data_IF_331040951890
#
_entry.id   IF_331040951890
#
_cell.length_a   1.000
_cell.length_b   1.000
_cell.length_c   1.000
_cell.angle_alpha   90.00
_cell.angle_beta   90.00
_cell.angle_gamma   90.00
#
_symmetry.space_group_name_H-M   'P 1'
#
loop_
_entity.id
_entity.type
_entity.pdbx_description
1 polymer ?
#
# COMPACT_ATOMS: atom_id res chain seq x y z
N UNK A 1 -11.42 -21.34 27.00
CA UNK A 1 -12.12 -20.28 25.80
C UNK A 1 -11.19 -20.37 24.91
N UNK A 2 -11.78 -20.50 23.83
CA UNK A 2 -10.87 -21.46 22.48
C UNK A 2 -10.50 -20.26 21.78
N UNK A 3 -8.86 -20.33 21.87
CA UNK A 3 -8.20 -19.69 20.57
C UNK A 3 -9.08 -19.48 19.05
N UNK A 4 -9.33 -18.97 18.78
CA UNK A 4 -9.96 -18.55 17.38
C UNK A 4 -8.90 -19.49 16.78
N UNK A 5 -8.99 -20.06 16.32
CA UNK A 5 -8.42 -20.85 15.16
C UNK A 5 -8.55 -20.06 13.91
N UNK A 6 -7.52 -19.69 12.94
CA UNK A 6 -7.33 -18.56 12.01
C UNK A 6 -7.85 -19.94 10.90
N UNK A 7 -9.21 -19.19 10.38
CA UNK A 7 -9.73 -20.12 8.79
C UNK A 7 -8.78 -19.63 8.07
N UNK A 8 -9.08 -21.00 7.00
CA UNK A 8 -8.06 -20.98 5.71
C UNK A 8 -6.29 -20.79 5.89
N UNK A 9 -5.65 -22.07 6.70
CA UNK A 9 -4.38 -22.32 6.99
C UNK A 9 -3.28 -22.16 5.80
N UNK A 10 -2.34 -21.82 5.95
CA UNK A 10 -1.36 -22.25 4.46
C UNK A 10 -1.23 -23.20 4.44
N UNK A 11 -1.24 -23.93 3.46
CA UNK A 11 -0.88 -25.57 2.68
C UNK A 11 0.97 -25.62 3.34
N UNK A 12 0.93 -26.62 3.52
CA UNK A 12 2.57 -26.97 3.53
C UNK A 12 3.27 -26.85 2.17
N UNK A 13 2.75 -27.22 1.02
CA UNK A 13 3.07 -27.03 -0.59
C UNK A 13 2.92 -25.64 -0.85
N UNK A 14 2.28 -24.64 -0.50
CA UNK A 14 2.22 -23.13 -0.67
C UNK A 14 2.86 -22.42 0.31
N UNK A 15 3.94 -22.63 1.32
CA UNK A 15 4.57 -22.35 2.07
C UNK A 15 6.56 -22.51 1.29
N UNK A 16 7.03 -21.89 1.31
CA UNK A 16 8.47 -22.29 1.31
C UNK A 16 9.60 -20.93 2.22
N UNK A 17 10.37 -21.86 2.63
CA UNK A 17 11.49 -20.85 3.36
C UNK A 17 13.16 -20.68 3.05
N UNK A 18 13.38 -18.85 3.47
CA UNK A 18 14.99 -19.58 3.21
C UNK A 18 15.81 -18.00 3.85
N UNK A 19 16.79 -18.31 4.31
CA UNK A 19 17.64 -17.27 4.69
C UNK A 19 17.82 -15.98 3.34
N UNK A 20 17.78 -14.67 4.00
CA UNK A 20 17.38 -13.70 2.93
C UNK A 20 18.83 -13.13 4.02
N UNK A 21 19.74 -13.07 2.87
CA UNK A 21 20.76 -12.03 3.20
C UNK A 21 20.65 -10.59 2.19
N UNK A 22 20.61 -9.41 3.12
CA UNK A 22 20.62 -8.40 2.75
C UNK A 22 21.51 -7.37 3.42
N UNK A 23 21.62 -5.93 2.76
CA UNK A 23 22.09 -5.21 3.67
C UNK A 23 21.54 -4.70 4.72
N UNK A 24 20.74 -4.91 4.99
CA UNK A 24 20.21 -5.00 6.57
C UNK A 24 20.38 -6.07 7.67
N UNK A 25 21.24 -7.06 6.87
CA UNK A 25 21.16 -8.15 8.28
C UNK A 25 21.20 -9.38 7.11
N UNK A 26 20.50 -10.26 7.83
CA UNK A 26 20.27 -11.48 7.83
C UNK A 26 18.81 -11.63 8.06
N UNK A 27 17.86 -12.48 7.22
CA UNK A 27 15.89 -12.01 8.03
C UNK A 27 15.73 -13.93 7.46
N UNK A 28 14.92 -14.71 8.35
CA UNK A 28 14.03 -15.57 7.76
C UNK A 28 13.09 -14.66 6.73
N UNK A 29 13.51 -15.25 5.58
CA UNK A 29 12.22 -14.82 4.51
C UNK A 29 11.11 -16.54 4.92
N UNK A 30 9.88 -16.17 4.44
CA UNK A 30 9.16 -16.68 4.52
C UNK A 30 7.96 -16.35 3.15
N UNK A 31 7.85 -17.09 2.64
CA UNK A 31 6.87 -16.62 1.31
C UNK A 31 6.23 -17.78 0.68
N UNK A 32 4.98 -17.23 0.99
CA UNK A 32 3.25 -18.22 1.00
C UNK A 32 2.56 -17.82 -0.24
N UNK A 33 2.28 -18.44 -0.71
CA UNK A 33 0.42 -18.55 -1.53
C UNK A 33 -0.74 -18.17 -0.45
N UNK A 34 -0.63 -17.39 -0.68
CA UNK A 34 -2.40 -17.41 0.24
C UNK A 34 -3.93 -18.35 -0.41
N UNK A 35 -4.37 -18.88 0.60
CA UNK A 35 -5.61 -19.68 -0.24
C UNK A 35 -6.82 -18.88 -0.77
N UNK A 36 -6.69 -17.82 -0.19
CA UNK A 36 -8.25 -17.11 -0.58
C UNK A 36 -7.81 -15.82 -1.43
N UNK A 37 -7.07 -14.97 -1.42
CA UNK A 37 -6.70 -13.75 -2.52
C UNK A 37 -5.34 -14.87 -3.91
N UNK A 38 -4.53 -15.93 -3.61
CA UNK A 38 -4.05 -16.41 -4.29
C UNK A 38 -2.73 -15.48 -4.71
N UNK A 39 -2.35 -14.61 -4.10
CA UNK A 39 -1.17 -14.13 -4.80
C UNK A 39 -0.15 -14.66 -3.38
N UNK A 40 0.99 -14.39 -3.95
CA UNK A 40 2.34 -14.58 -3.10
C UNK A 40 2.50 -13.47 -2.59
N UNK A 41 2.94 -13.80 -1.33
CA UNK A 41 3.35 -12.40 -0.18
C UNK A 41 4.57 -13.06 0.55
N UNK A 42 5.17 -12.31 1.24
CA UNK A 42 6.69 -12.50 1.79
C UNK A 42 6.54 -11.48 3.49
N UNK A 43 6.64 -12.81 4.20
CA UNK A 43 6.94 -12.41 5.52
C UNK A 43 8.69 -12.31 5.66
N UNK A 44 8.97 -11.24 6.18
CA UNK A 44 10.63 -11.41 6.30
C UNK A 44 10.83 -11.27 8.15
N UNK A 45 11.37 -12.04 8.58
CA UNK A 45 11.63 -12.17 9.65
C UNK A 45 12.64 -11.73 10.35
N UNK A 46 13.26 -11.34 11.90
CA UNK A 46 14.39 -11.38 12.72
C UNK A 46 13.80 -11.61 13.74
N UNK A 47 14.86 -12.23 14.62
CA UNK A 47 15.02 -12.85 15.88
C UNK A 47 13.54 -13.86 16.02
N UNK A 48 12.98 -13.62 17.29
CA UNK A 48 12.35 -15.07 17.92
C UNK A 48 10.68 -14.32 17.92
N UNK A 49 10.10 -15.07 17.47
CA UNK A 49 8.48 -14.24 17.73
C UNK A 49 7.41 -15.57 18.32
N UNK A 50 7.44 -14.98 19.11
CA UNK A 50 6.24 -15.65 19.86
C UNK A 50 5.22 -14.73 20.74
N UNK A 51 5.29 -13.87 20.98
CA UNK A 51 4.24 -12.67 21.77
C UNK A 51 5.04 -11.56 21.56
N UNK A 52 3.76 -10.37 21.78
CA UNK A 52 4.25 -8.93 21.88
C UNK A 52 5.25 -8.37 20.35
N UNK A 53 4.92 -9.17 19.46
CA UNK A 53 5.91 -8.95 18.33
C UNK A 53 5.72 -7.96 17.97
N UNK A 54 6.87 -7.20 17.38
CA UNK A 54 6.61 -5.96 16.73
C UNK A 54 6.38 -6.11 15.04
N UNK A 55 4.96 -6.45 14.18
CA UNK A 55 4.81 -6.14 13.19
C UNK A 55 4.57 -4.98 12.19
N UNK A 56 5.08 -5.07 11.21
CA UNK A 56 4.43 -4.05 9.95
C UNK A 56 4.07 -4.76 8.71
N UNK A 57 2.80 -4.55 8.75
CA UNK A 57 2.11 -4.93 7.29
C UNK A 57 2.13 -3.88 6.45
N UNK A 58 3.13 -4.10 5.42
CA UNK A 58 3.12 -3.24 4.18
C UNK A 58 2.70 -3.91 3.13
N UNK A 59 1.78 -2.68 3.02
CA UNK A 59 0.97 -2.82 1.39
C UNK A 59 2.21 -2.82 0.20
N UNK A 60 2.17 -3.69 -0.88
CA UNK A 60 3.15 -3.58 -2.16
C UNK A 60 2.93 -2.09 -2.45
N UNK A 61 3.77 -1.37 -2.86
CA UNK A 61 4.09 -0.04 -3.76
C UNK A 61 5.25 -0.24 -4.62
N UNK A 62 5.08 -0.47 -5.99
CA UNK A 62 6.25 -0.88 -6.43
C UNK A 62 6.97 0.85 -7.12
N UNK A 63 6.30 1.42 -7.14
CA UNK A 63 6.77 2.97 -7.41
C UNK A 63 7.76 3.23 -5.94
N UNK A 64 7.29 3.50 -4.63
CA UNK A 64 7.44 3.92 -4.00
C UNK A 64 9.05 3.35 -3.14
N UNK A 65 8.61 1.58 -3.17
CA UNK A 65 9.21 1.06 -2.64
C UNK A 65 10.62 0.39 -3.79
N UNK A 66 10.08 0.16 -4.67
CA UNK A 66 11.53 0.02 -5.40
C UNK A 66 11.88 1.17 -6.65
N UNK A 67 11.34 2.31 -6.56
CA UNK A 67 11.71 3.50 -7.51
C UNK A 67 12.01 4.68 -6.39
N UNK A 68 11.84 4.83 -5.30
CA UNK A 68 11.98 5.57 -4.48
C UNK A 68 11.03 7.27 -4.83
N UNK A 69 10.14 6.68 -5.46
CA UNK A 69 8.69 8.16 -5.78
C UNK A 69 8.59 8.73 -4.39
N UNK A 70 8.59 10.07 -4.54
CA UNK A 70 8.44 11.04 -3.89
C UNK A 70 6.96 11.30 -3.49
N UNK A 71 6.08 10.58 -4.60
CA UNK A 71 4.64 11.36 -4.51
C UNK A 71 3.80 10.42 -3.56
N UNK A 72 4.10 9.51 -2.88
CA UNK A 72 3.80 9.00 -1.78
C UNK A 72 4.93 8.98 -0.41
N UNK A 73 4.61 7.58 0.74
CA UNK A 73 5.71 7.30 1.74
C UNK A 73 5.68 6.42 1.90
N UNK A 74 5.50 5.06 1.31
CA UNK A 74 5.84 3.97 0.84
C UNK A 74 6.80 3.14 1.11
N UNK A 75 7.79 3.70 0.46
CA UNK A 75 9.21 3.64 0.52
C UNK A 75 9.98 3.95 2.37
N UNK A 76 9.67 5.24 2.19
CA UNK A 76 10.12 5.32 3.31
C UNK A 76 9.70 4.73 4.55
N UNK A 77 8.20 4.36 4.59
CA UNK A 77 7.88 3.64 5.93
C UNK A 77 8.30 2.36 5.73
N UNK A 78 8.10 1.75 4.46
CA UNK A 78 9.25 0.58 4.70
C UNK A 78 10.66 0.51 5.38
N UNK A 79 11.32 1.70 5.07
CA UNK A 79 12.84 1.48 5.35
C UNK A 79 12.72 1.71 7.05
N UNK A 80 11.51 2.61 7.34
CA UNK A 80 11.39 2.95 8.86
C UNK A 80 10.99 1.86 9.42
N UNK A 81 10.37 0.81 9.13
CA UNK A 81 9.84 -0.63 9.74
C UNK A 81 10.85 -1.64 9.94
N UNK A 82 11.93 -1.48 8.60
CA UNK A 82 13.25 -2.05 8.78
C UNK A 82 13.59 -1.31 10.27
N UNK A 83 14.23 -0.65 10.15
CA UNK A 83 14.85 0.07 10.99
C UNK A 83 14.15 -0.41 12.49
N UNK A 84 12.85 -0.25 12.78
CA UNK A 84 12.46 -0.08 14.06
C UNK A 84 12.65 -1.66 14.56
N UNK A 85 12.29 -2.98 13.39
CA UNK A 85 12.38 -3.79 13.96
C UNK A 85 13.90 -4.43 13.75
N UNK A 86 15.50 -4.02 13.37
CA UNK A 86 16.33 -3.79 13.89
C UNK A 86 16.77 -3.56 14.98
N UNK A 87 15.95 -2.45 15.63
CA UNK A 87 16.78 -1.54 16.51
C UNK A 87 15.86 -2.40 17.68
N UNK A 88 15.01 -3.44 17.69
CA UNK A 88 14.57 -4.39 19.24
C UNK A 88 15.44 -5.58 18.59
N UNK A 89 16.02 -6.10 17.77
CA UNK A 89 16.75 -7.49 17.30
C UNK A 89 15.57 -8.09 17.10
N UNK A 90 14.31 -7.89 16.80
CA UNK A 90 13.10 -8.89 16.69
C UNK A 90 11.98 -7.88 15.91
N UNK A 91 11.33 -9.21 15.49
CA UNK A 91 9.93 -8.68 14.43
C UNK A 91 9.96 -8.90 13.05
N UNK A 92 8.80 -9.21 12.50
CA UNK A 92 8.45 -9.40 11.07
C UNK A 92 7.85 -7.89 10.39
N UNK A 93 8.13 -8.20 9.04
CA UNK A 93 7.44 -7.35 7.69
C UNK A 93 6.64 -8.28 7.31
N UNK A 94 5.34 -8.18 6.63
CA UNK A 94 4.62 -8.52 6.54
C UNK A 94 4.37 -8.11 5.14
N UNK A 95 5.19 -8.23 3.97
CA UNK A 95 4.36 -7.84 2.71
C UNK A 95 3.76 -8.64 1.42
N UNK A 96 2.29 -7.45 1.61
CA UNK A 96 0.88 -7.66 1.20
C UNK A 96 1.74 -7.62 -0.42
N UNK A 97 1.65 -8.91 -1.67
CA UNK A 97 1.25 -8.51 -2.89
C UNK A 97 -0.48 -8.05 -2.95
N UNK A 98 -0.53 -8.03 -4.21
CA UNK A 98 -2.14 -7.83 -4.81
C UNK A 98 -2.43 -6.60 -4.22
N UNK A 99 -1.42 -5.80 -3.14
CA UNK A 99 -2.04 -4.35 -2.46
C UNK A 99 -1.83 -3.34 -3.22
N UNK A 100 -1.00 -3.20 -4.00
CA UNK A 100 -0.93 -2.06 -4.96
C UNK A 100 -2.12 -1.76 -5.85
N UNK A 101 -1.56 0.32 -5.26
CA UNK A 101 -2.72 1.06 -5.34
C UNK A 101 -4.32 0.99 -4.54
N UNK A 102 -4.04 0.20 -3.34
CA UNK A 102 -5.16 -0.22 -2.30
C UNK A 102 -5.66 -1.34 -3.46
N UNK A 103 -5.16 -2.22 -3.75
CA UNK A 103 -5.49 -3.32 -4.72
C UNK A 103 -6.26 -3.30 -5.93
N UNK A 104 -6.36 -1.77 -6.48
CA UNK A 104 -6.37 -1.32 -8.03
C UNK A 104 -5.41 -2.10 -8.79
N UNK A 105 -4.28 -2.09 -8.29
CA UNK A 105 -3.34 -2.80 -9.22
C UNK A 105 -2.45 -1.59 -9.96
N UNK A 106 -1.23 -1.79 -10.84
CA UNK A 106 -0.56 -1.11 -11.30
C UNK A 106 -1.05 0.35 -11.80
N UNK A 107 -1.22 -0.65 -13.30
CA UNK A 107 -1.92 0.61 -13.73
C UNK A 107 -2.93 1.62 -13.47
N UNK A 108 -3.96 0.69 -12.85
CA UNK A 108 -5.05 1.66 -12.16
C UNK A 108 -5.13 3.14 -11.29
N UNK A 109 -3.58 2.53 -10.33
CA UNK A 109 -2.69 3.83 -9.75
C UNK A 109 -2.05 4.76 -10.69
N UNK A 110 -1.84 4.16 -11.57
CA UNK A 110 -1.34 5.48 -12.72
C UNK A 110 -2.04 5.82 -13.69
N UNK A 111 -2.95 5.66 -14.25
CA UNK A 111 -4.31 6.25 -14.48
C UNK A 111 -4.77 7.43 -13.60
N UNK A 112 -5.21 6.84 -12.37
CA UNK A 112 -5.79 8.05 -10.95
C UNK A 112 -4.57 8.88 -10.82
N UNK A 113 -3.07 8.45 -11.16
CA UNK A 113 -1.62 9.82 -11.26
C UNK A 113 -2.25 10.61 -12.34
N UNK A 114 -2.16 10.00 -13.37
CA UNK A 114 -2.60 10.69 -14.53
C UNK A 114 -3.63 11.65 -14.30
N UNK A 115 -5.12 11.22 -14.17
CA UNK A 115 -5.53 12.22 -13.31
C UNK A 115 -5.46 12.95 -12.32
N UNK A 116 -5.05 13.27 -11.42
CA UNK A 116 -4.78 14.07 -10.32
C UNK A 116 -3.56 14.92 -11.25
N UNK A 117 -3.02 15.15 -11.51
CA UNK A 117 -1.92 15.47 -12.29
C UNK A 117 -2.57 16.41 -13.78
N UNK A 118 -3.33 16.10 -14.40
CA UNK A 118 -3.93 17.07 -15.50
C UNK A 118 -5.01 17.78 -14.40
N UNK A 119 -6.35 17.27 -14.04
CA UNK A 119 -7.26 17.19 -13.65
C UNK A 119 -7.33 18.20 -11.88
N UNK A 120 -6.31 18.26 -11.24
CA UNK A 120 -6.04 18.87 -9.98
C UNK A 120 -6.80 17.97 -8.72
N UNK A 121 -7.37 16.51 -9.15
CA UNK A 121 -8.25 16.04 -8.37
C UNK A 121 -7.29 15.02 -7.04
N UNK A 122 -8.21 15.14 -6.07
CA UNK A 122 -7.11 14.17 -5.18
C UNK A 122 -7.56 12.17 -5.60
N UNK A 123 -6.75 11.66 -4.50
CA UNK A 123 -6.96 10.46 -4.70
C UNK A 123 -8.01 9.64 -4.88
N UNK A 124 -8.97 10.21 -4.22
CA UNK A 124 -10.35 9.52 -3.66
C UNK A 124 -11.62 10.15 -5.03
N UNK A 125 -11.18 11.06 -5.40
CA UNK A 125 -12.08 11.45 -6.41
C UNK A 125 -11.56 11.26 -7.87
N UNK A 126 -10.25 11.16 -7.90
CA UNK A 126 -9.63 10.53 -9.21
C UNK A 126 -10.18 9.33 -9.14
N UNK A 127 -10.26 8.15 -8.39
CA UNK A 127 -10.28 6.71 -8.19
C UNK A 127 -12.06 6.93 -8.90
N UNK A 128 -12.90 7.77 -8.39
CA UNK A 128 -14.46 7.31 -8.14
C UNK A 128 -14.59 7.98 -9.64
N UNK A 129 -14.01 8.77 -10.35
CA UNK A 129 -14.26 9.52 -11.40
C UNK A 129 -13.88 8.85 -12.79
N UNK A 130 -12.58 7.23 -12.72
CA UNK A 130 -12.60 6.44 -13.56
C UNK A 130 -13.43 5.32 -13.03
N UNK A 131 -14.47 5.24 -12.06
CA UNK A 131 -15.41 4.12 -11.77
C UNK A 131 -14.27 3.24 -11.51
N UNK A 132 -13.10 3.13 -10.27
CA UNK A 132 -12.66 2.64 -9.36
C UNK A 132 -13.28 2.74 -8.18
N UNK A 133 -12.86 1.33 -7.29
CA UNK A 133 -12.95 0.89 -5.71
C UNK A 133 -12.14 1.54 -4.98
N UNK A 134 -12.34 2.39 -4.15
CA UNK A 134 -11.25 2.98 -3.15
C UNK A 134 -10.55 2.28 -2.50
N UNK A 135 -10.56 1.45 -2.19
CA UNK A 135 -9.87 0.78 -1.07
C UNK A 135 -10.64 -0.97 -1.14
N UNK A 136 -9.97 -2.03 -1.78
CA UNK A 136 -10.41 -3.16 -1.97
C UNK A 136 -9.58 -4.67 -0.89
N UNK A 137 -8.21 -3.67 -0.30
CA UNK A 137 -7.05 -4.85 0.22
C UNK A 137 -8.50 -5.57 1.11
N UNK A 138 -7.25 -6.84 1.26
CA UNK A 138 -7.70 -7.65 2.43
C UNK A 138 -6.74 -7.75 3.12
N UNK A 139 -6.46 -7.98 4.75
CA UNK A 139 -5.59 -7.93 5.26
C UNK A 139 -5.49 -9.49 6.13
N UNK A 140 -6.42 -10.45 5.66
CA UNK A 140 -6.47 -11.97 6.18
C UNK A 140 -5.03 -12.65 5.73
N UNK A 141 -4.56 -12.44 4.52
CA UNK A 141 -3.24 -13.23 4.80
C UNK A 141 -1.55 -12.75 5.52
N UNK A 142 -1.70 -11.43 5.87
CA UNK A 142 -1.00 -11.27 6.96
C UNK A 142 -1.30 -11.86 8.18
N UNK A 143 -2.47 -12.19 8.61
CA UNK A 143 -3.01 -12.63 9.68
C UNK A 143 -2.84 -14.03 9.88
N UNK A 144 -2.64 -14.93 8.39
CA UNK A 144 -2.47 -16.31 8.76
C UNK A 144 -1.18 -17.01 8.71
N UNK A 145 -0.39 -16.01 7.46
CA UNK A 145 1.19 -16.00 8.01
C UNK A 145 1.94 -16.04 9.21
N UNK A 146 1.19 -14.94 10.23
CA UNK A 146 1.69 -14.68 11.60
C UNK A 146 0.79 -15.86 12.66
N UNK A 147 -0.17 -16.32 12.51
CA UNK A 147 -0.60 -17.96 12.76
C UNK A 147 0.10 -19.12 12.56
N UNK A 148 0.67 -19.39 11.07
CA UNK A 148 1.51 -20.15 10.69
C UNK A 148 2.64 -19.94 11.18
N UNK A 149 3.39 -18.44 11.62
CA UNK A 149 5.10 -18.61 12.72
C UNK A 149 4.62 -18.53 14.16
N UNK A 150 3.35 -18.89 14.71
CA UNK A 150 3.32 -19.49 15.60
C UNK A 150 3.10 -17.85 16.70
N UNK A 151 2.92 -16.73 15.85
CA UNK A 151 2.43 -15.27 16.81
C UNK A 151 1.36 -15.37 17.38
N UNK A 152 1.35 -15.03 18.82
CA UNK A 152 -0.02 -14.95 19.66
C UNK A 152 0.20 -13.85 19.66
N UNK A 153 0.27 -12.92 20.07
CA UNK A 153 0.09 -11.26 20.16
C UNK A 153 1.01 -10.63 19.35
N UNK A 154 0.93 -9.34 18.94
CA UNK A 154 1.97 -8.26 18.52
C UNK A 154 1.31 -6.63 18.56
N UNK A 155 2.66 -5.94 18.51
CA UNK A 155 2.34 -3.98 18.45
C UNK A 155 2.62 -4.32 17.01
N UNK A 156 1.38 -3.52 16.71
CA UNK A 156 1.32 -3.18 14.96
C UNK A 156 1.78 -1.97 14.42
N UNK A 157 2.73 -1.62 13.70
CA UNK A 157 3.47 -0.55 13.26
C UNK A 157 2.47 0.06 12.37
N UNK A 158 1.31 1.03 12.89
CA UNK A 158 0.85 1.30 11.52
C UNK A 158 0.07 2.64 12.15
N UNK A 159 -0.60 3.89 11.56
CA UNK A 159 -1.24 4.62 11.37
C UNK A 159 -2.77 3.99 10.85
N UNK A 160 -2.86 3.52 10.31
CA UNK A 160 -4.08 3.15 9.79
C UNK A 160 -4.85 2.24 10.62
N UNK A 161 -6.05 2.45 11.01
CA UNK A 161 -7.01 1.57 12.10
C UNK A 161 -7.31 0.20 11.72
N UNK A 162 -7.98 0.04 10.25
CA UNK A 162 -8.22 -0.79 9.41
C UNK A 162 -7.50 -1.73 10.01
N UNK A 163 -5.66 -1.88 9.42
CA UNK A 163 -5.59 -2.75 9.98
C UNK A 163 -5.26 -3.39 11.37
N UNK A 164 -5.36 -3.08 12.65
CA UNK A 164 -5.60 -3.36 13.50
C UNK A 164 -7.16 -4.42 13.63
N UNK A 165 -7.99 -3.52 13.26
CA UNK A 165 -9.53 -4.42 13.20
C UNK A 165 -9.34 -5.81 12.57
N UNK A 166 -8.67 -5.71 11.28
CA UNK A 166 -8.36 -6.88 10.31
C UNK A 166 -7.78 -8.23 11.29
N UNK A 167 -6.59 -7.55 11.90
CA UNK A 167 -6.16 -8.97 12.34
C UNK A 167 -6.39 -9.09 13.77
N UNK A 168 -7.32 -8.11 14.25
CA UNK A 168 -7.98 -8.57 15.23
C UNK A 168 -9.80 -9.95 15.20
N UNK A 169 -10.21 -9.40 13.99
CA UNK A 169 -11.33 -10.08 13.10
C UNK A 169 -10.34 -11.61 12.80
N UNK A 170 -9.30 -11.59 12.37
CA UNK A 170 -8.84 -12.91 12.23
C UNK A 170 -8.15 -13.56 13.43
N UNK A 171 -8.68 -13.02 14.81
CA UNK A 171 -7.87 -13.89 16.09
C UNK A 171 -6.84 -13.21 16.37
N UNK A 172 -5.79 -12.77 15.73
CA UNK A 172 -4.72 -11.96 15.99
C UNK A 172 -4.83 -10.97 17.14
N UNK A 173 -4.33 -11.30 18.48
CA UNK A 173 -4.40 -10.30 19.31
C UNK A 173 -3.33 -8.92 19.26
N UNK A 174 -4.09 -8.15 19.07
CA UNK A 174 -2.85 -6.93 18.61
C UNK A 174 -2.99 -5.59 20.30
N UNK A 175 -1.69 -6.07 20.56
CA UNK A 175 -1.86 -5.44 22.36
C UNK A 175 -1.18 -4.37 22.05
N UNK A 176 -0.80 -3.68 20.93
CA UNK A 176 -0.36 -2.23 21.73
C UNK A 176 -0.59 -1.43 19.57
N UNK A 177 -1.11 -0.32 19.02
CA UNK A 177 -0.46 0.11 18.20
C UNK A 177 0.50 1.27 18.29
N UNK A 178 1.82 0.94 17.26
CA UNK A 178 2.72 1.52 17.46
C UNK A 178 2.59 2.76 16.29
N UNK A 179 2.53 3.63 16.01
CA UNK A 179 2.63 4.66 15.10
C UNK A 179 4.03 4.99 14.09
N UNK A 180 3.65 4.57 13.35
CA UNK A 180 4.77 4.70 11.97
C UNK A 180 4.70 6.18 11.45
N UNK A 181 5.69 6.96 11.74
CA UNK A 181 5.63 8.63 11.25
C UNK A 181 6.49 8.58 10.46
N UNK A 182 6.87 9.22 9.18
CA UNK A 182 8.06 9.30 8.70
C UNK A 182 7.39 11.08 8.05
N UNK A 183 8.23 11.62 7.37
CA UNK A 183 8.38 13.07 6.78
C UNK A 183 7.46 13.39 5.82
N UNK A 184 6.86 14.71 5.51
CA UNK A 184 6.76 15.02 4.72
C UNK A 184 7.40 15.79 3.75
N UNK A 185 7.29 16.20 2.06
CA UNK A 185 7.95 16.48 1.13
C UNK A 185 6.90 16.99 0.29
N UNK A 186 7.13 18.56 -0.59
CA UNK A 186 6.31 19.02 -1.27
C UNK A 186 5.60 18.16 -2.17
N UNK A 187 6.25 17.45 -2.88
CA UNK A 187 5.39 16.26 -3.57
C UNK A 187 4.39 14.82 -3.26
N UNK A 188 4.09 14.83 -1.70
CA UNK A 188 3.21 14.04 -0.96
C UNK A 188 2.44 14.80 -0.10
N UNK A 189 2.43 16.09 -0.02
CA UNK A 189 1.60 16.75 1.19
C UNK A 189 -0.18 16.38 0.92
N UNK A 190 -0.33 16.96 -0.66
CA UNK A 190 -1.39 16.46 -1.10
C UNK A 190 -1.99 15.22 -0.47
N UNK A 191 -1.27 13.94 -1.22
CA UNK A 191 -1.70 12.21 -0.70
C UNK A 191 -1.87 11.83 0.88
N UNK A 192 -0.76 12.56 1.57
CA UNK A 192 -1.05 12.53 2.52
C UNK A 192 -2.31 13.07 3.35
N UNK A 193 -2.50 14.47 2.99
CA UNK A 193 -3.80 14.89 3.67
C UNK A 193 -4.89 13.92 3.52
N UNK A 194 -5.19 13.29 1.86
CA UNK A 194 -6.28 12.92 1.72
C UNK A 194 -5.94 11.33 2.46
N UNK A 195 -5.14 11.06 2.67
CA UNK A 195 -4.70 9.67 3.54
C UNK A 195 -5.41 10.05 5.18
N UNK A 196 -5.21 10.97 5.58
CA UNK A 196 -5.62 11.75 6.67
C UNK A 196 -6.98 11.87 6.95
N UNK A 197 -7.36 12.71 6.12
CA UNK A 197 -9.02 13.01 5.81
C UNK A 197 -9.96 12.17 5.07
N UNK A 198 -9.64 11.57 4.42
CA UNK A 198 -10.74 10.34 3.99
C UNK A 198 -10.40 9.31 3.66
N UNK A 199 -9.25 8.63 4.25
CA UNK A 199 -9.43 7.31 4.66
C UNK A 199 -8.48 6.69 5.71
N UNK A 200 -8.70 7.72 6.89
CA UNK A 200 -8.76 6.83 7.99
C UNK A 200 -7.68 6.95 8.88
N UNK A 201 -6.56 6.98 8.38
CA UNK A 201 -4.94 7.37 8.88
C UNK A 201 -4.75 8.47 9.94
N UNK A 202 -4.01 7.94 11.05
CA UNK A 202 -4.06 9.00 11.83
C UNK A 202 -2.08 9.64 11.79
N UNK A 203 -2.67 10.67 11.16
CA UNK A 203 -1.43 11.34 10.58
C UNK A 203 -1.21 13.00 12.12
N UNK A 204 -0.75 12.92 12.81
CA UNK A 204 -0.95 14.00 13.66
C UNK A 204 0.30 15.16 13.39
N UNK A 205 1.36 14.67 12.75
CA UNK A 205 2.15 15.45 12.25
C UNK A 205 2.31 16.01 11.03
N UNK A 206 1.09 16.09 10.39
CA UNK A 206 1.03 16.64 9.03
C UNK A 206 0.23 17.95 9.53
N UNK A 207 1.05 19.42 8.95
CA UNK A 207 0.00 20.53 9.77
C UNK A 207 -0.88 21.36 8.71
N UNK A 208 -2.20 21.59 9.18
CA UNK A 208 -3.08 21.62 8.56
C UNK A 208 -2.49 23.47 7.75
N UNK A 209 -2.14 23.33 6.80
CA UNK A 209 -2.03 24.43 5.82
C UNK A 209 -2.72 25.74 6.52
N UNK A 210 -2.37 26.63 7.42
CA UNK A 210 -3.52 27.98 7.38
C UNK A 210 -3.58 28.73 6.56
N UNK A 211 -5.37 28.09 6.48
CA UNK A 211 -5.84 28.81 5.27
C UNK A 211 -5.66 30.24 4.75
N UNK A 212 -5.22 30.87 3.67
CA UNK A 212 -4.19 31.88 3.39
C UNK A 212 -5.48 33.19 3.70
N UNK A 213 -4.94 33.12 4.90
CA UNK A 213 -4.93 34.91 5.29
C UNK A 213 -4.49 36.17 4.25
N UNK A 214 -5.31 35.82 3.52
CA UNK A 214 -4.75 37.52 2.50
C UNK A 214 -6.59 37.74 1.69
N UNK A 215 -6.81 38.68 1.86
CA UNK A 215 -8.08 38.99 1.12
C UNK A 215 -7.34 39.34 -0.26
N UNK A 216 -8.07 39.19 -1.59
CA UNK A 216 -8.09 39.62 -2.71
C UNK A 216 -9.56 39.79 -3.54
N UNK A 217 -10.24 40.39 -3.26
CA UNK A 217 -11.99 40.47 -4.13
C UNK A 217 -11.08 40.41 -5.76
N UNK A 218 -11.19 39.37 -6.40
CA UNK A 218 -10.85 39.52 -8.15
C UNK A 218 -11.93 37.85 -8.66
N UNK A 219 -12.31 38.40 -9.33
CA UNK A 219 -13.60 37.48 -10.05
C UNK A 219 -13.86 36.13 -10.12
N UNK A 220 -15.50 35.99 -9.82
CA UNK A 220 -15.98 34.54 -10.17
C UNK A 220 -16.06 33.86 -11.45
N UNK A 221 -15.53 32.97 -11.46
CA UNK A 221 -15.00 32.00 -12.63
C UNK A 221 -15.72 31.36 -12.75
N UNK A 222 -17.18 31.39 -14.18
CA UNK A 222 -18.32 30.47 -14.37
C UNK A 222 -17.43 29.04 -14.20
N UNK A 223 -18.58 27.85 -13.73
CA UNK A 223 -18.03 26.51 -14.02
C UNK A 223 -17.75 26.06 -15.58
N UNK A 224 -16.39 25.65 -15.64
CA UNK A 224 -15.98 24.85 -16.60
C UNK A 224 -16.34 23.67 -16.93
N UNK A 225 -16.75 23.45 -18.09
CA UNK A 225 -17.63 22.60 -18.64
C UNK A 225 -16.84 20.85 -18.73
N UNK A 226 -17.34 19.71 -18.37
CA UNK A 226 -17.21 18.00 -18.84
C UNK A 226 -16.13 17.92 -18.40
N UNK A 227 -15.64 17.45 -17.10
CA UNK A 227 -14.71 16.03 -16.64
C UNK A 227 -14.78 14.82 -17.72
N UNK A 228 -15.61 14.15 -17.64
CA UNK A 228 -16.03 13.17 -19.33
C UNK A 228 -14.91 13.41 -20.21
N UNK A 229 -14.72 14.65 -20.87
CA UNK A 229 -14.06 14.85 -22.14
C UNK A 229 -12.35 14.76 -21.56
N UNK A 230 -12.01 14.86 -20.60
CA UNK A 230 -10.89 14.53 -20.26
C UNK A 230 -10.42 12.90 -19.97
N UNK A 231 -11.37 11.95 -19.89
CA UNK A 231 -11.34 10.77 -19.40
C UNK A 231 -10.90 10.33 -20.85
N UNK A 232 -12.09 10.69 -21.93
CA UNK A 232 -12.02 9.67 -23.33
C UNK A 232 -10.68 9.89 -24.11
N UNK A 233 -9.77 11.63 -24.02
CA UNK A 233 -8.68 11.93 -24.00
C UNK A 233 -7.50 10.64 -23.67
N UNK A 234 -7.62 10.60 -22.19
CA UNK A 234 -6.93 9.56 -21.72
C UNK A 234 -6.78 8.22 -22.04
N UNK A 235 -7.83 8.01 -22.61
CA UNK A 235 -7.99 6.33 -23.05
C UNK A 235 -8.29 5.85 -24.91
N UNK A 236 -7.96 7.18 -25.29
CA UNK A 236 -7.79 6.93 -27.10
C UNK A 236 -6.47 6.67 -26.80
N UNK A 237 -5.11 6.31 -26.06
CA UNK A 237 -3.92 6.37 -26.96
C UNK A 237 -3.64 5.54 -27.37
N UNK A 238 -4.01 4.29 -27.76
CA UNK A 238 -4.13 3.01 -28.39
C UNK A 238 -4.50 2.35 -29.41
N UNK A 239 -4.78 2.98 -30.31
CA UNK A 239 -5.00 2.68 -32.03
C UNK A 239 -3.95 3.24 -32.94
N UNK A 240 -3.09 2.58 -33.33
CA UNK A 240 -2.68 2.74 -34.94
C UNK A 240 -1.05 1.80 -34.45
N UNK A 241 -1.49 0.34 -34.66
CA UNK A 241 -0.36 -0.34 -35.39
C UNK A 241 -1.08 -1.53 -36.05
N UNK A 242 -1.59 -1.34 -36.99
CA UNK A 242 -1.73 -1.99 -38.06
C UNK A 242 -1.96 -1.20 -39.44
N UNK A 243 -0.53 -1.85 -40.43
CA UNK A 243 -0.44 -1.39 -42.16
C UNK A 243 0.82 -1.73 -42.28
N UNK A 244 1.76 -2.97 -42.68
CA UNK A 244 2.91 -2.98 -43.70
C UNK A 244 3.15 -4.15 -43.59
N UNK A 245 2.34 -5.06 -44.66
CA UNK A 245 2.74 -6.24 -45.39
C UNK A 245 3.30 -5.86 -46.74
N UNK A 246 4.52 -5.51 -47.22
CA UNK A 246 5.01 -5.70 -48.51
C UNK A 246 6.02 -6.60 -48.48
N UNK A 247 5.87 -7.34 -49.76
CA UNK A 247 6.45 -8.41 -49.99
C UNK A 247 7.89 -7.81 -51.24
N UNK A 248 8.58 -8.38 -51.67
CA UNK A 248 9.77 -8.65 -52.61
C UNK A 248 11.32 -7.94 -52.60
N UNK A 249 12.49 -8.43 -52.84
CA UNK A 249 12.84 -9.40 -54.11
C UNK A 249 14.13 -9.88 -53.67
N UNK A 250 14.14 -10.83 -54.57
CA UNK A 250 15.48 -11.97 -54.41
C UNK A 250 16.75 -10.79 -55.17
N UNK A 251 18.10 -11.86 -54.70
CA UNK A 251 19.27 -11.15 -55.17
C UNK A 251 20.50 -11.69 -53.86
#
# INVERSE_FOLDING_TARGET
>A
MSEGAIEHGIAAEDVAESDLVTSRGVFRAVAFRDPVDRYEHLALVLGEQRSDVLVRMHSECLTGDVFGALRCECGQQLDAAFDAIQREDSGIVVYLRGHEGRGIGLLAKLKTHALQDSAGLDTVDSATALGLPIDVRDFGPAARVLGHLGVRSVRLLTNNREKVRALRAHGIRVTARVPLLVGENPHNVRYLTAKRDRLGHDLPHLRVPDAVAQGGEGAVGQPRQDGRQLVEQALAGDEDVEGGVGEQLEG
#
